data_IF_003412412844
#
_entry.id   IF_003412412844
#
_cell.length_a   1.000
_cell.length_b   1.000
_cell.length_c   1.000
_cell.angle_alpha   90.00
_cell.angle_beta   90.00
_cell.angle_gamma   90.00
#
_symmetry.space_group_name_H-M   'P 1'
#
loop_
_entity.id
_entity.type
_entity.pdbx_description
1 polymer ?
#
# COMPACT_ATOMS: atom_id res chain seq x y z
N UNK A 1 17.79 0.73 5.85
CA UNK A 1 16.97 1.45 6.65
C UNK A 1 16.94 0.14 8.26
N UNK A 2 16.62 0.97 8.92
CA UNK A 2 16.47 1.25 10.24
C UNK A 2 15.08 0.97 10.70
N UNK A 3 14.59 -0.49 12.02
CA UNK A 3 13.38 -0.08 12.35
C UNK A 3 12.55 0.72 12.71
N UNK A 4 13.26 1.68 13.28
CA UNK A 4 12.79 3.56 12.80
C UNK A 4 12.25 3.70 12.34
N UNK A 5 12.76 3.86 10.88
CA UNK A 5 12.86 4.35 9.75
C UNK A 5 11.41 3.66 9.27
N UNK A 6 11.47 1.98 9.40
CA UNK A 6 10.26 1.31 8.82
C UNK A 6 9.16 1.56 9.00
N UNK A 7 9.09 1.66 10.51
CA UNK A 7 8.12 1.77 11.55
C UNK A 7 7.62 3.30 11.37
N UNK A 8 8.12 4.42 10.81
CA UNK A 8 8.15 5.95 10.42
C UNK A 8 7.26 5.58 8.99
N UNK A 9 7.96 4.91 8.27
CA UNK A 9 7.51 4.71 6.61
C UNK A 9 5.49 3.86 6.87
N UNK A 10 5.37 3.20 7.44
CA UNK A 10 4.17 2.44 7.90
C UNK A 10 3.34 3.16 9.03
N UNK A 11 3.74 4.03 9.77
CA UNK A 11 2.50 4.90 10.41
C UNK A 11 2.72 6.07 9.71
N UNK A 12 2.79 7.02 8.63
CA UNK A 12 2.81 8.09 7.74
C UNK A 12 2.02 7.35 6.41
N UNK A 13 2.07 5.95 5.82
CA UNK A 13 1.04 5.53 4.85
C UNK A 13 -0.27 5.16 5.96
N UNK A 14 -0.12 4.77 6.60
CA UNK A 14 -1.53 4.49 7.15
C UNK A 14 -2.07 5.55 7.57
N UNK A 15 -1.45 6.64 8.50
CA UNK A 15 -2.10 7.52 8.20
C UNK A 15 -2.60 8.65 7.11
N UNK A 16 -1.96 8.47 6.04
CA UNK A 16 -2.48 8.80 5.04
C UNK A 16 -3.27 8.28 4.40
N UNK A 17 -3.62 6.92 4.14
CA UNK A 17 -4.64 5.89 3.80
C UNK A 17 -5.66 6.70 4.74
N UNK A 18 -6.05 6.80 6.11
CA UNK A 18 -6.70 6.62 7.67
C UNK A 18 -7.76 8.32 6.72
N UNK A 19 -6.41 9.31 6.06
CA UNK A 19 -7.13 10.59 6.22
C UNK A 19 -7.61 10.64 4.74
N UNK A 20 -7.83 9.14 4.23
CA UNK A 20 -7.98 9.17 2.46
C UNK A 20 -7.96 10.31 1.65
N UNK A 21 -6.55 10.73 2.13
CA UNK A 21 -6.05 11.83 1.17
C UNK A 21 -4.90 10.88 -0.02
N UNK A 22 -5.08 11.32 -1.03
CA UNK A 22 -4.88 10.39 -2.27
C UNK A 22 -3.34 11.36 -2.32
N UNK A 23 -3.02 12.32 -2.49
CA UNK A 23 -1.98 12.81 -2.50
C UNK A 23 -1.31 12.43 -1.89
N UNK A 24 -1.49 12.65 -0.64
CA UNK A 24 -0.19 12.12 0.81
C UNK A 24 0.08 10.80 0.59
N UNK A 25 -1.09 9.71 -0.22
CA UNK A 25 -0.78 8.25 -0.05
C UNK A 25 0.09 8.15 -1.23
N UNK A 26 -0.26 8.73 -2.33
CA UNK A 26 0.78 8.75 -3.61
C UNK A 26 2.27 9.22 -3.62
N UNK A 27 2.60 10.03 -2.87
CA UNK A 27 3.56 10.67 -2.59
C UNK A 27 5.03 9.77 -1.90
N UNK A 28 4.36 8.44 -1.18
CA UNK A 28 5.11 7.44 -1.08
C UNK A 28 5.87 6.36 -2.28
N UNK A 29 5.27 6.75 -3.76
CA UNK A 29 5.30 6.10 -4.57
C UNK A 29 6.43 6.68 -5.59
N UNK A 30 7.28 5.59 -6.22
CA UNK A 30 7.91 6.13 -7.33
C UNK A 30 7.00 6.19 -8.56
N UNK A 31 7.29 7.04 -9.65
CA UNK A 31 6.36 7.21 -10.84
C UNK A 31 5.99 5.67 -11.83
N UNK A 32 7.42 4.84 -11.46
CA UNK A 32 7.01 3.65 -12.47
C UNK A 32 6.57 2.64 -11.53
N UNK A 33 5.96 2.84 -10.40
CA UNK A 33 5.79 1.67 -8.95
C UNK A 33 4.85 0.13 -9.86
N UNK A 34 5.14 -0.62 -9.49
CA UNK A 34 4.22 -1.57 -10.03
C UNK A 34 3.61 -2.41 -8.85
N UNK A 35 2.43 -2.67 -9.14
CA UNK A 35 1.49 -3.16 -7.35
C UNK A 35 0.88 -4.47 -8.47
N UNK A 36 0.49 -5.14 -7.38
CA UNK A 36 0.12 -6.29 -7.46
C UNK A 36 -0.61 -6.40 -6.56
N UNK A 37 -2.24 -7.42 -6.41
CA UNK A 37 -3.15 -7.31 -5.57
C UNK A 37 -3.97 -8.02 -6.02
N UNK A 38 -4.63 -9.12 -5.42
CA UNK A 38 -5.97 -10.09 -5.96
C UNK A 38 -7.22 -8.91 -5.75
N UNK A 39 -7.05 -7.55 -4.97
CA UNK A 39 -8.27 -6.97 -5.12
C UNK A 39 -8.11 -5.87 -6.31
N UNK A 40 -6.97 -5.73 -6.47
CA UNK A 40 -6.90 -4.95 -8.06
C UNK A 40 -7.45 -6.05 -9.51
N UNK A 41 -7.83 -7.42 -9.50
CA UNK A 41 -8.51 -8.07 -10.25
C UNK A 41 -9.84 -8.27 -9.58
N UNK A 42 -10.14 -7.56 -8.45
CA UNK A 42 -11.68 -8.04 -8.74
C UNK A 42 -12.11 -6.48 -8.76
N UNK A 43 -11.56 -5.31 -8.59
CA UNK A 43 -11.74 -4.01 -8.74
C UNK A 43 -12.27 -3.82 -10.39
N UNK A 44 -11.01 -3.82 -11.18
CA UNK A 44 -10.79 -3.31 -12.37
C UNK A 44 -10.40 -4.78 -13.56
N UNK A 45 -10.95 -5.84 -12.99
CA UNK A 45 -11.05 -7.32 -13.88
C UNK A 45 -9.92 -7.33 -14.71
N UNK A 46 -8.72 -6.89 -14.01
CA UNK A 46 -7.41 -6.89 -14.70
C UNK A 46 -6.85 -8.43 -14.08
N UNK A 47 -6.85 -9.45 -14.33
CA UNK A 47 -6.23 -10.72 -14.04
C UNK A 47 -5.48 -11.22 -13.70
N UNK A 48 -4.48 -10.56 -14.23
CA UNK A 48 -2.65 -10.77 -13.28
C UNK A 48 -2.91 -9.82 -11.75
N UNK A 49 -3.71 -8.83 -11.94
CA UNK A 49 -3.46 -8.46 -10.67
C UNK A 49 -2.47 -7.05 -10.32
N UNK A 50 -2.08 -6.75 -11.42
CA UNK A 50 -1.37 -6.01 -11.50
C UNK A 50 -1.62 -3.91 -12.14
N UNK A 51 -0.84 -3.73 -11.29
CA UNK A 51 -1.19 -1.96 -11.84
C UNK A 51 -0.11 -1.12 -11.61
N UNK A 52 0.73 -0.84 -13.24
CA UNK A 52 1.87 -0.38 -13.70
C UNK A 52 1.48 1.21 -13.48
N UNK A 53 2.45 2.06 -12.69
CA UNK A 53 2.51 3.49 -13.31
C UNK A 53 1.78 4.28 -11.92
N UNK A 54 2.21 4.94 -11.57
CA UNK A 54 1.84 5.95 -11.05
C UNK A 54 -0.02 6.52 -11.18
N UNK A 55 0.29 6.95 -12.20
CA UNK A 55 -1.28 7.51 -12.63
C UNK A 55 -2.09 6.47 -12.43
N UNK A 56 -1.96 5.18 -13.06
CA UNK A 56 -2.70 4.08 -12.63
C UNK A 56 -2.88 3.39 -11.76
N UNK A 57 -2.01 3.83 -10.83
CA UNK A 57 -2.06 3.52 -9.67
C UNK A 57 -3.23 4.46 -8.65
N UNK A 58 -3.19 5.71 -9.23
CA UNK A 58 -3.97 6.48 -8.83
C UNK A 58 -5.37 6.53 -8.64
N UNK A 59 -5.44 5.77 -9.49
CA UNK A 59 -6.54 5.52 -10.33
C UNK A 59 -7.15 4.76 -9.66
N UNK A 60 -6.76 3.47 -9.65
CA UNK A 60 -7.16 2.59 -8.68
C UNK A 60 -7.45 2.61 -7.15
N UNK A 61 -6.89 3.61 -6.25
CA UNK A 61 -6.32 4.25 -5.26
C UNK A 61 -7.81 4.60 -5.01
N UNK A 62 -7.86 5.59 -5.62
CA UNK A 62 -9.48 6.46 -6.02
C UNK A 62 -10.80 5.91 -6.18
N UNK A 63 -10.52 4.75 -6.40
CA UNK A 63 -11.43 3.62 -6.78
C UNK A 63 -11.78 2.83 -5.78
N UNK A 64 -10.59 2.50 -5.20
CA UNK A 64 -10.52 1.85 -3.67
C UNK A 64 -11.03 2.70 -2.59
N UNK A 65 -11.39 4.20 -2.51
CA UNK A 65 -11.17 5.00 -1.79
C UNK A 65 -12.93 4.90 -1.90
N UNK A 66 -13.36 5.07 -2.80
CA UNK A 66 -14.59 5.55 -3.03
C UNK A 66 -15.68 4.55 -2.74
N UNK A 67 -14.86 3.40 -2.84
CA UNK A 67 -15.72 1.79 -2.89
C UNK A 67 -16.01 1.48 -1.11
N UNK A 68 -14.85 2.07 -0.65
CA UNK A 68 -14.49 1.82 0.90
C UNK A 68 -14.40 2.97 1.87
N UNK A 69 -15.54 4.02 1.74
CA UNK A 69 -15.82 5.24 2.69
C UNK A 69 -15.64 5.07 3.93
N UNK A 70 -15.39 4.01 4.16
CA UNK A 70 -15.33 3.85 6.10
C UNK A 70 -14.20 3.26 5.96
N UNK A 71 -13.30 2.94 5.11
CA UNK A 71 -11.97 1.96 5.34
C UNK A 71 -10.83 3.58 6.43
N UNK A 72 -10.59 2.24 7.56
CA UNK A 72 -9.77 2.44 8.59
C UNK A 72 -8.23 1.59 8.67
N UNK A 73 -7.29 1.76 8.17
CA UNK A 73 -6.20 0.90 8.79
C UNK A 73 -5.45 0.91 10.07
N UNK A 74 -4.70 -0.50 10.59
CA UNK A 74 -4.38 -0.10 12.03
C UNK A 74 -3.36 -0.98 11.85
N UNK A 75 -2.21 -0.12 11.75
CA UNK A 75 -0.67 -1.12 11.82
C UNK A 75 -0.41 -1.85 13.01
N UNK A 76 -0.12 -3.05 12.98
CA UNK A 76 0.03 -3.75 14.13
C UNK A 76 1.54 -4.69 14.65
N UNK A 77 2.59 -4.66 13.08
CA UNK A 77 3.66 -5.31 12.97
C UNK A 77 4.51 -4.70 11.76
N UNK A 78 5.56 -4.52 11.57
CA UNK A 78 6.77 -3.95 10.58
C UNK A 78 7.85 -4.91 10.12
N UNK A 79 7.59 -5.69 9.61
CA UNK A 79 9.08 -6.18 9.01
C UNK A 79 9.53 -5.15 8.32
N UNK A 80 10.86 -5.36 8.43
CA UNK A 80 12.23 -4.37 7.81
C UNK A 80 13.35 -5.01 7.30
N UNK A 81 13.69 -5.26 5.97
CA UNK A 81 15.01 -5.47 5.35
C UNK A 81 15.89 -4.24 4.74
N UNK A 82 17.04 -4.53 4.18
CA UNK A 82 17.86 -3.73 3.43
C UNK A 82 17.16 -2.50 2.54
N UNK A 83 16.44 -2.81 1.84
CA UNK A 83 14.92 -1.70 0.89
C UNK A 83 14.18 -2.20 0.45
N UNK A 84 13.70 -3.03 1.43
CA UNK A 84 11.73 -3.78 1.87
C UNK A 84 11.64 -3.35 3.36
N UNK A 85 10.19 -3.64 3.07
CA UNK A 85 9.60 -3.63 4.48
C UNK A 85 8.35 -4.82 3.89
N UNK A 86 7.47 -5.07 5.15
CA UNK A 86 6.30 -5.64 5.05
C UNK A 86 5.77 -4.99 6.08
N UNK A 87 4.64 -4.44 5.68
CA UNK A 87 3.48 -3.71 6.38
C UNK A 87 2.22 -4.59 6.74
N UNK A 88 2.17 -5.17 8.24
CA UNK A 88 1.09 -5.68 9.20
C UNK A 88 -0.10 -5.02 9.35
N UNK A 89 -1.44 -4.96 8.70
CA UNK A 89 -2.14 -4.24 9.38
C UNK A 89 -3.63 -5.00 9.55
N UNK A 90 -4.09 -4.23 10.18
CA UNK A 90 -6.21 -4.76 9.63
C UNK A 90 -7.02 -3.53 8.98
N UNK A 91 -8.04 -4.16 8.59
CA UNK A 91 -9.16 -2.82 7.92
C UNK A 91 -9.69 -2.99 9.00
N UNK A 92 -11.43 -1.99 8.46
CA UNK A 92 -12.17 -1.49 9.23
C UNK A 92 -13.23 -2.79 9.74
N UNK A 93 -13.02 -3.91 8.47
CA UNK A 93 -14.16 -5.32 8.66
C UNK A 93 -12.92 -6.23 9.64
N UNK A 94 -11.59 -5.97 10.13
CA UNK A 94 -11.00 -6.42 10.91
C UNK A 94 -10.09 -7.93 9.69
N UNK A 95 -9.75 -7.79 8.65
CA UNK A 95 -9.16 -8.43 7.63
C UNK A 95 -7.56 -7.52 7.76
N UNK A 96 -6.48 -8.49 7.90
CA UNK A 96 -5.23 -8.80 7.76
C UNK A 96 -5.09 -8.49 6.80
N UNK A 97 -4.09 -8.03 6.34
CA UNK A 97 -2.94 -7.54 5.14
C UNK A 97 -1.30 -7.68 5.44
N UNK A 98 -0.53 -8.46 4.66
CA UNK A 98 0.49 -8.36 4.73
C UNK A 98 1.15 -7.44 3.41
N UNK A 99 1.51 -6.46 3.61
CA UNK A 99 2.06 -5.67 2.65
C UNK A 99 3.34 -5.44 1.93
N UNK A 100 3.76 -5.83 1.13
CA UNK A 100 5.43 -6.44 0.64
C UNK A 100 5.56 -5.29 -0.13
N UNK A 101 7.06 -4.25 0.68
CA UNK A 101 6.97 -3.32 0.46
C UNK A 101 8.86 -2.83 -0.50
N UNK A 102 8.73 -3.07 -1.86
CA UNK A 102 10.06 -2.49 -2.50
C UNK A 102 10.33 -1.55 -2.24
N UNK A 103 11.28 -0.48 -1.91
CA UNK A 103 11.72 0.79 -1.96
C UNK A 103 13.07 1.20 -2.77
N UNK A 104 12.84 2.43 -3.88
CA UNK A 104 14.52 2.81 -4.56
C UNK A 104 14.89 3.43 -3.58
N UNK A 105 16.47 3.60 -4.09
CA UNK A 105 17.23 3.83 -3.04
C UNK A 105 17.31 5.61 -2.72
N UNK A 106 16.03 6.48 -3.18
CA UNK A 106 15.39 7.53 -3.06
C UNK A 106 14.40 7.64 -1.63
N UNK A 107 14.11 5.99 -1.37
CA UNK A 107 13.67 5.55 0.02
C UNK A 107 12.01 5.22 -0.23
N UNK A 108 11.57 5.69 -1.68
CA UNK A 108 10.05 6.03 -2.24
C UNK A 108 10.11 4.06 -2.86
N UNK A 109 8.24 4.07 -2.64
CA UNK A 109 7.80 2.55 -3.06
C UNK A 109 8.26 2.08 -4.38
N UNK A 110 8.88 0.94 -4.65
CA UNK A 110 9.25 0.68 -6.41
C UNK A 110 8.16 -0.48 -6.78
N UNK A 111 8.18 -1.35 -5.95
CA UNK A 111 6.73 -2.29 -5.84
C UNK A 111 6.24 -2.48 -4.99
N UNK A 112 4.96 -3.26 -4.98
CA UNK A 112 4.21 -3.82 -3.71
C UNK A 112 3.64 -4.78 -3.95
N UNK A 113 3.70 -5.64 -3.05
CA UNK A 113 2.88 -7.18 -3.53
C UNK A 113 2.06 -7.29 -2.40
N UNK A 114 0.54 -6.87 -2.23
CA UNK A 114 -0.57 -7.13 -0.97
C UNK A 114 -0.93 -8.51 -0.94
N UNK A 115 -1.04 -9.22 0.22
CA UNK A 115 -1.17 -10.32 0.83
C UNK A 115 -2.34 -10.65 1.64
N UNK A 116 -3.32 -10.72 1.57
CA UNK A 116 -4.78 -10.75 2.55
C UNK A 116 -4.41 -11.80 2.88
N UNK A 117 -5.56 -12.51 4.84
CA UNK A 117 -5.72 -13.57 5.41
C UNK A 117 -6.42 -13.94 5.11
N UNK A 118 -7.80 -13.08 4.50
CA UNK A 118 -9.20 -13.79 3.68
C UNK A 118 -9.75 -13.07 2.98
#
# INVERSE_FOLDING_TARGET
MTKDEAWDLGNHWVAAWNAHDLGAILAHYEDAVELTSPVVAQLLGISDGKVVGKENLRAYFRRGLEAYPELQFRLYEVFWGSRSVVLCYSNQRGTRTAEFMELSASGKVAKVVANYSG
#
